data_IF_126042870663
#
_entry.id   IF_126042870663
#
_cell.length_a   1.000
_cell.length_b   1.000
_cell.length_c   1.000
_cell.angle_alpha   90.00
_cell.angle_beta   90.00
_cell.angle_gamma   90.00
#
_symmetry.space_group_name_H-M   'P 1'
#
loop_
_entity.id
_entity.type
_entity.pdbx_description
1 polymer ?
#
# COMPACT_ATOMS: atom_id res chain seq x y z
N UNK A 1 15.83 -9.70 -0.60
CA UNK A 1 15.44 -10.66 0.32
C UNK A 1 14.91 -12.12 -0.49
N UNK A 2 15.00 -13.51 -0.05
CA UNK A 2 14.72 -14.96 -1.02
C UNK A 2 13.54 -14.64 -1.11
N UNK A 3 12.25 -14.05 -0.42
CA UNK A 3 10.95 -14.16 -0.97
C UNK A 3 10.59 -13.40 -2.11
N UNK A 4 11.70 -12.96 -2.85
CA UNK A 4 11.83 -11.62 -4.36
C UNK A 4 12.18 -12.66 -4.98
N UNK A 5 13.28 -13.46 -5.02
CA UNK A 5 13.48 -14.85 -5.87
C UNK A 5 12.85 -15.85 -5.86
N UNK A 6 12.66 -16.40 -4.77
CA UNK A 6 10.93 -17.43 -4.79
C UNK A 6 10.12 -17.34 -5.62
N UNK A 7 9.14 -15.59 -5.80
CA UNK A 7 8.55 -15.53 -6.32
C UNK A 7 8.89 -14.94 -7.95
N UNK A 8 10.15 -15.05 -7.92
CA UNK A 8 10.66 -14.83 -9.47
C UNK A 8 10.80 -16.37 -10.24
N UNK A 9 11.58 -17.29 -9.27
CA UNK A 9 11.37 -18.56 -9.91
C UNK A 9 9.51 -19.19 -10.27
N UNK A 10 8.74 -19.13 -9.05
CA UNK A 10 7.43 -19.20 -9.00
C UNK A 10 7.29 -18.47 -10.96
N UNK A 11 7.61 -17.71 -10.96
CA UNK A 11 6.79 -16.88 -11.79
C UNK A 11 6.85 -17.81 -13.32
N UNK A 12 8.40 -17.70 -13.45
CA UNK A 12 9.27 -18.49 -14.66
C UNK A 12 8.90 -19.72 -14.98
N UNK A 13 8.54 -20.35 -13.88
CA UNK A 13 8.19 -22.09 -13.61
C UNK A 13 6.59 -22.07 -14.50
N UNK A 14 5.66 -21.38 -13.74
CA UNK A 14 4.29 -21.44 -14.09
C UNK A 14 3.87 -20.68 -15.61
N UNK A 15 4.60 -19.71 -16.13
CA UNK A 15 4.81 -19.47 -17.60
C UNK A 15 5.72 -19.78 -18.31
N UNK A 16 6.82 -20.45 -17.83
CA UNK A 16 7.85 -20.68 -19.48
C UNK A 16 7.84 -22.26 -18.58
N UNK A 17 7.61 -23.02 -17.69
CA UNK A 17 8.20 -24.11 -17.56
C UNK A 17 9.53 -24.69 -16.44
N UNK A 18 9.96 -25.59 -15.83
CA UNK A 18 10.86 -25.81 -15.24
C UNK A 18 12.33 -25.99 -16.00
N UNK A 19 11.97 -26.10 -17.66
CA UNK A 19 13.14 -25.82 -18.07
C UNK A 19 13.96 -24.89 -18.29
N UNK A 20 12.79 -24.02 -18.64
CA UNK A 20 13.20 -22.27 -18.85
C UNK A 20 14.08 -21.87 -17.48
N UNK A 21 13.46 -22.11 -15.99
CA UNK A 21 14.06 -21.52 -14.87
C UNK A 21 15.47 -22.57 -14.73
N UNK A 22 15.63 -23.80 -15.65
CA UNK A 22 16.97 -24.58 -14.84
C UNK A 22 17.96 -24.10 -16.29
N UNK A 23 18.11 -23.25 -17.28
CA UNK A 23 18.57 -22.62 -18.05
C UNK A 23 18.80 -21.20 -17.53
N UNK A 24 17.95 -20.61 -17.06
CA UNK A 24 18.47 -18.94 -16.59
C UNK A 24 19.17 -19.30 -15.52
N UNK A 25 18.61 -20.76 -14.33
CA UNK A 25 19.29 -20.79 -13.17
C UNK A 25 21.41 -21.17 -13.51
N UNK A 26 21.09 -21.62 -14.54
CA UNK A 26 23.13 -21.90 -14.79
C UNK A 26 23.18 -21.00 -15.30
N UNK A 27 23.12 -19.95 -16.35
CA UNK A 27 23.64 -19.02 -17.21
C UNK A 27 23.80 -18.01 -15.93
N UNK A 28 22.65 -17.80 -14.82
CA UNK A 28 23.36 -16.76 -13.97
C UNK A 28 23.89 -17.44 -12.95
N UNK A 29 24.24 -17.95 -12.57
CA UNK A 29 24.82 -19.30 -11.40
C UNK A 29 24.31 -19.07 -9.99
N UNK A 30 23.02 -19.15 -10.17
CA UNK A 30 22.24 -18.81 -9.23
C UNK A 30 21.87 -20.61 -8.14
N UNK A 31 21.99 -20.50 -6.58
CA UNK A 31 21.50 -22.25 -6.14
C UNK A 31 19.71 -22.11 -7.06
N UNK A 32 19.82 -24.11 -6.62
CA UNK A 32 18.09 -23.83 -7.06
C UNK A 32 16.76 -23.40 -5.80
N UNK A 33 16.98 -23.09 -4.91
CA UNK A 33 16.46 -22.83 -3.53
C UNK A 33 17.10 -20.93 -2.96
N UNK A 34 15.59 -20.52 -3.04
CA UNK A 34 16.15 -19.40 -2.25
C UNK A 34 15.25 -19.44 -0.67
N UNK A 35 15.73 -19.17 0.63
CA UNK A 35 15.23 -19.19 1.69
C UNK A 35 14.51 -17.70 1.86
N UNK A 36 13.46 -17.82 2.10
CA UNK A 36 12.19 -16.57 2.13
C UNK A 36 12.96 -15.73 2.52
N UNK A 37 13.59 -16.10 4.49
CA UNK A 37 14.09 -14.53 5.07
C UNK A 37 15.19 -14.61 4.84
N UNK A 38 16.17 -14.78 3.84
CA UNK A 38 18.05 -14.98 3.73
C UNK A 38 17.87 -13.16 3.17
N UNK A 39 18.62 -12.70 2.89
CA UNK A 39 19.18 -11.45 2.41
C UNK A 39 20.12 -11.53 1.29
N UNK A 40 19.71 -11.98 -0.07
CA UNK A 40 21.12 -11.88 -1.15
C UNK A 40 20.86 -10.74 -1.75
N UNK A 41 22.47 -10.72 -2.10
CA UNK A 41 22.94 -9.94 -2.96
C UNK A 41 21.93 -8.88 -4.07
N UNK A 42 21.50 -7.80 -4.32
CA UNK A 42 20.91 -7.48 -5.49
C UNK A 42 21.55 -7.58 -6.77
N UNK A 43 22.69 -7.94 -6.61
CA UNK A 43 22.94 -8.06 -8.25
C UNK A 43 22.62 -9.65 -8.73
N UNK A 44 22.54 -10.22 -8.05
CA UNK A 44 21.73 -11.93 -8.11
C UNK A 44 20.12 -11.43 -8.81
N UNK A 45 19.32 -10.80 -8.36
CA UNK A 45 17.70 -10.10 -8.70
C UNK A 45 18.26 -9.89 -10.10
N UNK A 46 19.00 -8.51 -10.27
CA UNK A 46 19.41 -7.88 -11.77
C UNK A 46 19.97 -8.72 -11.89
N UNK A 47 20.72 -9.83 -12.49
CA UNK A 47 21.61 -10.88 -13.17
C UNK A 47 20.56 -11.65 -13.68
N UNK A 48 19.14 -12.36 -13.02
CA UNK A 48 18.15 -13.04 -13.57
C UNK A 48 17.38 -11.86 -13.92
N UNK A 49 17.05 -11.12 -13.96
CA UNK A 49 16.29 -10.51 -14.97
C UNK A 49 17.16 -9.98 -16.09
N UNK A 50 18.32 -9.47 -16.34
CA UNK A 50 18.84 -9.23 -17.33
C UNK A 50 18.48 -10.81 -18.53
N UNK A 51 19.38 -11.71 -17.42
CA UNK A 51 19.16 -13.06 -18.22
C UNK A 51 17.56 -13.73 -18.93
N UNK A 52 16.66 -13.16 -18.15
CA UNK A 52 15.07 -13.14 -18.25
C UNK A 52 14.60 -12.60 -19.72
N UNK A 53 15.11 -11.72 -19.76
CA UNK A 53 15.09 -11.12 -20.87
C UNK A 53 15.62 -11.23 -22.39
N UNK A 54 17.12 -11.85 -22.01
CA UNK A 54 17.43 -12.25 -23.40
C UNK A 54 16.78 -13.63 -23.87
N UNK A 55 16.41 -14.07 -22.80
CA UNK A 55 15.65 -16.01 -23.28
C UNK A 55 14.40 -15.43 -24.06
N UNK A 56 13.85 -14.27 -23.33
CA UNK A 56 12.47 -13.79 -23.74
C UNK A 56 12.46 -13.20 -25.05
N UNK A 57 13.75 -12.27 -25.18
CA UNK A 57 13.60 -11.64 -26.27
C UNK A 57 12.62 -10.27 -25.85
N UNK A 58 12.28 -9.85 -24.45
CA UNK A 58 11.46 -8.59 -24.29
C UNK A 58 12.21 -8.08 -23.31
N UNK A 59 11.99 -6.08 -23.43
CA UNK A 59 12.82 -5.55 -23.22
C UNK A 59 12.47 -5.50 -20.93
N UNK A 60 13.23 -5.47 -19.96
CA UNK A 60 13.57 -5.02 -18.86
C UNK A 60 12.27 -4.65 -18.10
N UNK A 61 11.76 -3.77 -18.57
CA UNK A 61 10.92 -3.11 -18.44
C UNK A 61 8.99 -3.74 -18.23
N UNK A 62 9.06 -4.16 -19.18
CA UNK A 62 7.73 -5.24 -19.91
C UNK A 62 7.69 -6.44 -18.40
N UNK A 63 9.35 -7.05 -18.23
CA UNK A 63 9.21 -8.63 -17.75
C UNK A 63 9.29 -7.57 -16.28
N UNK A 64 9.60 -6.72 -15.84
CA UNK A 64 9.92 -6.61 -14.34
C UNK A 64 8.41 -5.67 -14.16
N UNK A 65 7.65 -5.16 -15.16
CA UNK A 65 5.90 -5.23 -15.02
C UNK A 65 5.56 -6.09 -14.78
N UNK A 66 5.58 -7.52 -15.30
CA UNK A 66 4.88 -8.59 -15.86
C UNK A 66 5.23 -9.08 -14.28
N UNK A 67 6.64 -9.19 -13.56
CA UNK A 67 6.88 -9.63 -11.95
C UNK A 67 6.24 -8.66 -11.19
N UNK A 68 5.89 -7.58 -11.60
CA UNK A 68 5.01 -7.01 -10.67
C UNK A 68 3.53 -6.94 -10.07
N UNK A 69 3.29 -7.70 -11.38
CA UNK A 69 1.78 -8.22 -11.68
C UNK A 69 1.48 -9.31 -10.75
N UNK A 70 2.97 -10.56 -11.24
CA UNK A 70 2.58 -11.73 -10.73
C UNK A 70 2.98 -11.36 -8.94
N UNK A 71 3.85 -10.90 -8.51
CA UNK A 71 4.48 -10.49 -7.32
C UNK A 71 3.71 -9.89 -6.56
N UNK A 72 1.82 -8.96 -6.36
CA UNK A 72 1.19 -9.20 -6.20
C UNK A 72 0.09 -10.18 -5.84
N UNK A 73 -0.29 -11.01 -6.72
CA UNK A 73 -1.06 -12.23 -6.51
C UNK A 73 -0.23 -12.84 -5.97
N UNK A 74 1.43 -12.92 -6.00
CA UNK A 74 2.36 -13.94 -4.88
C UNK A 74 2.18 -13.77 -3.81
N UNK A 75 1.62 -12.17 -3.34
CA UNK A 75 1.83 -11.82 -1.89
C UNK A 75 0.75 -12.33 -1.28
N UNK A 76 -0.50 -12.24 -1.94
CA UNK A 76 -2.16 -12.77 -1.32
C UNK A 76 -2.06 -14.42 -0.59
N UNK A 77 -1.62 -14.90 -1.88
CA UNK A 77 -1.19 -16.67 -1.90
C UNK A 77 -0.52 -16.67 -0.90
N UNK A 78 0.71 -15.83 -0.52
CA UNK A 78 1.10 -16.34 0.62
C UNK A 78 1.16 -16.43 1.92
N UNK A 79 -0.18 -15.34 2.01
CA UNK A 79 -0.99 -15.30 3.42
C UNK A 79 -1.25 -13.68 3.67
N UNK A 80 -0.71 -12.75 2.90
CA UNK A 80 -0.70 -11.38 3.02
C UNK A 80 -1.92 -10.84 2.31
N UNK A 81 -3.04 -11.65 1.57
CA UNK A 81 -4.19 -11.20 1.44
C UNK A 81 -5.51 -10.16 2.43
N UNK A 82 -5.58 -10.24 3.37
CA UNK A 82 -6.39 -9.81 4.47
C UNK A 82 -5.53 -8.22 4.68
N UNK A 83 -4.28 -8.62 5.09
CA UNK A 83 -3.52 -7.27 5.23
C UNK A 83 -3.45 -6.19 3.96
N UNK A 84 -3.46 -6.66 2.79
CA UNK A 84 -3.49 -5.91 1.93
C UNK A 84 -4.61 -5.14 1.65
N UNK A 85 -5.36 -5.85 1.99
CA UNK A 85 -6.86 -5.72 1.43
C UNK A 85 -7.09 -4.18 2.43
N UNK A 86 -6.99 -4.43 3.69
CA UNK A 86 -7.29 -3.65 4.79
C UNK A 86 -6.13 -2.11 4.82
N UNK A 87 -5.21 -1.97 4.19
CA UNK A 87 -4.50 -0.62 3.30
C UNK A 87 -5.46 0.31 3.41
N UNK A 88 -6.69 0.54 2.85
CA UNK A 88 -7.48 1.50 2.01
C UNK A 88 -8.39 1.69 1.48
N UNK A 89 -9.55 2.34 1.64
CA UNK A 89 -10.68 2.28 1.15
C UNK A 89 -11.13 2.65 -0.62
N UNK A 90 -9.98 2.80 -0.81
CA UNK A 90 -9.51 3.63 -2.35
C UNK A 90 -7.86 3.83 -2.71
N UNK A 91 -7.29 3.38 -3.85
CA UNK A 91 -6.44 3.25 -4.72
C UNK A 91 -5.49 4.71 -3.60
N UNK A 92 -5.41 5.94 -3.48
CA UNK A 92 -4.90 7.10 -3.15
C UNK A 92 -4.28 6.31 -1.79
N UNK A 93 -5.50 5.88 -0.93
CA UNK A 93 -5.17 5.36 0.80
C UNK A 93 -4.30 3.85 0.49
N UNK A 94 -4.53 3.00 -0.13
CA UNK A 94 -3.50 1.67 -0.45
C UNK A 94 -2.30 2.46 -0.56
N UNK A 95 -2.30 2.83 -1.44
CA UNK A 95 -0.40 3.83 -1.85
C UNK A 95 -0.04 4.79 -0.71
N UNK A 96 -0.47 5.51 0.08
CA UNK A 96 -0.45 5.95 1.02
C UNK A 96 0.31 5.21 2.41
N UNK A 97 -0.75 4.07 2.69
CA UNK A 97 -0.50 3.21 4.16
C UNK A 97 0.75 2.25 3.18
N UNK A 98 1.04 2.16 2.26
CA UNK A 98 2.27 1.15 1.69
C UNK A 98 3.75 1.09 3.26
N UNK A 99 4.13 2.56 3.00
CA UNK A 99 5.25 2.63 3.76
C UNK A 99 4.86 2.04 5.25
N UNK A 100 3.64 1.97 6.04
CA UNK A 100 3.17 1.73 7.31
C UNK A 100 3.43 0.00 6.86
N UNK A 101 2.65 0.06 6.09
CA UNK A 101 2.84 -2.15 5.62
C UNK A 101 4.56 -2.53 6.09
N UNK A 102 5.10 -1.53 5.12
CA UNK A 102 7.29 -1.89 5.41
C UNK A 102 7.65 -1.81 6.61
N UNK A 103 7.52 -0.97 7.38
CA UNK A 103 7.83 -0.70 8.68
C UNK A 103 7.31 -2.23 9.41
N UNK A 104 5.85 -2.39 9.07
CA UNK A 104 5.48 -3.56 10.13
C UNK A 104 5.91 -4.66 10.01
N UNK A 105 6.56 -4.68 8.41
CA UNK A 105 6.69 -6.21 7.26
C UNK A 105 8.58 -6.37 8.41
N UNK A 106 9.30 -4.90 8.25
CA UNK A 106 10.53 -4.77 8.70
C UNK A 106 10.39 -5.64 9.84
N UNK A 107 9.98 -5.09 11.16
CA UNK A 107 9.45 -5.64 12.57
C UNK A 107 9.50 -6.98 12.37
N UNK A 108 8.59 -7.52 11.63
CA UNK A 108 8.18 -9.24 11.55
C UNK A 108 9.54 -10.27 10.97
N UNK A 109 9.93 -9.17 9.74
CA UNK A 109 11.14 -10.15 9.20
C UNK A 109 12.24 -10.31 9.89
N UNK A 110 12.41 -8.97 10.90
CA UNK A 110 13.93 -8.51 12.05
C UNK A 110 13.58 -10.40 13.16
N UNK A 111 12.46 -9.64 13.60
CA UNK A 111 11.85 -10.98 14.55
C UNK A 111 11.81 -12.18 14.46
N UNK A 112 12.15 -12.80 13.27
CA UNK A 112 12.15 -14.24 12.62
C UNK A 112 13.71 -14.03 12.15
N UNK A 113 14.23 -13.33 11.80
CA UNK A 113 16.16 -13.64 11.60
C UNK A 113 16.52 -14.01 12.42
N UNK A 114 16.53 -13.07 13.58
CA UNK A 114 17.08 -13.24 15.07
C UNK A 114 16.47 -14.84 15.88
N UNK A 115 15.48 -15.37 15.27
CA UNK A 115 15.28 -16.62 15.60
C UNK A 115 16.27 -17.98 15.55
N UNK A 116 16.49 -17.62 14.43
CA UNK A 116 17.54 -18.82 13.41
C UNK A 116 18.88 -18.43 13.70
N UNK A 117 19.70 -17.56 14.08
CA UNK A 117 21.26 -17.70 14.43
C UNK A 117 21.62 -16.56 15.56
N UNK A 118 22.46 -16.92 16.39
CA UNK A 118 22.83 -15.76 17.79
C UNK A 118 24.40 -15.35 16.63
N UNK A 119 24.54 -14.19 16.21
CA UNK A 119 25.55 -13.24 15.69
C UNK A 119 25.85 -13.17 13.77
N UNK A 120 24.55 -12.69 13.35
CA UNK A 120 24.72 -12.10 12.20
C UNK A 120 23.66 -10.74 12.50
N UNK A 121 24.33 -9.60 12.21
CA UNK A 121 23.67 -8.54 12.87
C UNK A 121 22.10 -8.48 11.66
N UNK A 122 20.94 -7.96 12.57
CA UNK A 122 19.87 -8.29 11.54
C UNK A 122 19.83 -7.39 10.66
N UNK A 123 19.94 -7.40 8.99
CA UNK A 123 19.90 -6.78 7.99
C UNK A 123 18.66 -5.88 7.97
N UNK A 124 18.07 -4.43 8.58
CA UNK A 124 16.88 -4.64 8.48
C UNK A 124 16.51 -4.37 6.81
N UNK A 125 14.98 -4.65 6.84
CA UNK A 125 14.50 -4.43 5.43
C UNK A 125 14.66 -3.06 4.63
N UNK A 126 15.35 -3.17 3.57
CA UNK A 126 15.14 -1.61 2.78
C UNK A 126 14.08 -2.11 2.42
N UNK A 127 13.44 -1.02 2.22
CA UNK A 127 11.80 -0.89 1.54
C UNK A 127 11.92 0.06 0.88
N UNK A 128 11.22 0.73 -0.25
CA UNK A 128 11.24 1.17 -0.89
C UNK A 128 10.03 2.46 -0.34
N UNK A 129 9.63 3.41 -0.53
CA UNK A 129 8.99 4.19 0.22
C UNK A 129 8.14 5.17 -0.66
N UNK A 130 7.00 5.26 -0.67
CA UNK A 130 5.92 5.96 -1.11
C UNK A 130 4.99 7.14 -0.66
N UNK A 131 4.72 8.19 -1.60
CA UNK A 131 4.19 9.59 -1.13
C UNK A 131 3.81 9.83 -3.15
N UNK A 132 2.07 9.66 -2.21
CA UNK A 132 0.98 10.24 -3.18
C UNK A 132 0.57 11.58 -3.22
N UNK A 133 0.38 12.70 -4.61
CA UNK A 133 -0.42 13.89 -4.52
C UNK A 133 -1.49 13.68 -5.26
N UNK A 134 -2.82 13.83 -4.91
CA UNK A 134 -4.07 14.31 -5.85
C UNK A 134 -3.85 15.27 -6.95
N UNK A 135 -3.94 15.47 -7.86
CA UNK A 135 -4.37 16.73 -8.77
C UNK A 135 -5.65 17.07 -8.91
N UNK A 136 -5.70 18.58 -9.22
CA UNK A 136 -7.16 18.49 -9.17
C UNK A 136 -8.02 17.70 -10.80
N UNK A 137 -7.48 17.00 -11.51
CA UNK A 137 -8.02 16.62 -12.84
C UNK A 137 -8.46 15.33 -12.00
N UNK A 138 -8.06 14.51 -10.95
CA UNK A 138 -8.24 13.52 -10.78
C UNK A 138 -7.25 12.60 -10.99
N UNK A 139 -6.65 12.81 -11.19
CA UNK A 139 -5.12 12.30 -11.63
C UNK A 139 -3.97 12.04 -10.03
N UNK A 140 -3.37 11.07 -10.02
CA UNK A 140 -2.42 11.17 -8.99
C UNK A 140 -1.00 11.12 -9.56
N UNK A 141 -0.11 11.85 -8.62
CA UNK A 141 1.48 12.04 -8.93
C UNK A 141 1.97 10.86 -8.10
N UNK A 142 2.60 9.95 -8.17
CA UNK A 142 3.12 8.57 -7.42
C UNK A 142 4.45 8.88 -7.33
N UNK A 143 5.07 9.23 -5.74
CA UNK A 143 6.64 9.38 -5.67
C UNK A 143 7.04 8.24 -5.53
N UNK A 144 8.05 7.58 -5.67
CA UNK A 144 8.58 6.39 -5.80
C UNK A 144 10.02 7.06 -5.12
N UNK A 145 10.40 6.21 -3.66
CA UNK A 145 11.90 6.38 -3.31
C UNK A 145 12.62 4.94 -3.29
N UNK A 146 13.64 4.98 -3.78
CA UNK A 146 14.62 3.52 -3.34
C UNK A 146 15.70 3.55 -3.71
N UNK A 147 16.74 3.30 -2.65
CA UNK A 147 18.14 2.74 -3.07
C UNK A 147 19.10 2.01 -3.90
N UNK A 148 17.46 1.14 -4.61
CA UNK A 148 18.14 0.49 -5.46
C UNK A 148 17.68 0.98 -6.77
N UNK A 149 18.24 1.00 -7.86
CA UNK A 149 18.18 1.36 -9.34
C UNK A 149 17.72 0.41 -10.49
N UNK A 150 16.64 0.92 -10.79
CA UNK A 150 16.23 0.13 -11.76
C UNK A 150 15.08 -0.98 -11.63
N UNK A 151 14.91 -0.93 -10.34
CA UNK A 151 13.23 -1.46 -10.21
C UNK A 151 12.10 -1.05 -10.37
N UNK A 152 12.25 0.48 -9.99
CA UNK A 152 11.13 1.31 -10.54
C UNK A 152 9.97 0.38 -11.39
N UNK A 153 10.10 -0.18 -12.56
CA UNK A 153 9.06 -0.84 -13.45
C UNK A 153 8.46 -2.12 -12.80
N UNK A 154 8.69 -2.62 -11.59
CA UNK A 154 8.14 -3.33 -10.63
C UNK A 154 6.32 -2.30 -10.09
N UNK A 155 6.76 -0.98 -10.17
CA UNK A 155 5.76 -0.71 -9.25
C UNK A 155 4.36 -0.06 -10.22
N UNK A 156 4.31 0.07 -11.53
CA UNK A 156 3.43 -0.18 -12.35
C UNK A 156 2.52 -1.82 -12.02
N UNK A 157 3.13 -2.31 -12.28
CA UNK A 157 2.49 -4.35 -12.32
C UNK A 157 1.72 -4.18 -10.77
N UNK A 158 2.64 -3.94 -9.67
CA UNK A 158 2.00 -4.26 -8.71
C UNK A 158 0.89 -2.99 -8.33
N UNK A 159 1.02 -1.66 -8.49
CA UNK A 159 -0.34 -1.06 -8.15
C UNK A 159 -1.43 -0.93 -9.37
N UNK A 160 -1.08 -1.43 -10.56
CA UNK A 160 -1.71 -1.90 -11.41
C UNK A 160 -2.96 -2.82 -11.18
N UNK A 161 -1.88 -4.28 -10.49
CA UNK A 161 -2.13 -5.34 -10.22
C UNK A 161 -3.70 -5.49 -8.96
N UNK A 162 -3.23 -4.17 -7.74
CA UNK A 162 -4.00 -3.86 -6.97
C UNK A 162 -4.72 -3.46 -7.11
N UNK A 163 -4.86 -2.26 -8.05
CA UNK A 163 -6.19 -1.29 -9.00
C UNK A 163 -7.02 -2.38 -9.48
N UNK A 164 -6.87 -2.97 -9.85
CA UNK A 164 -7.80 -3.94 -10.77
C UNK A 164 -8.54 -4.85 -9.62
N UNK A 165 -7.69 -5.59 -8.78
CA UNK A 165 -7.70 -6.98 -7.83
C UNK A 165 -9.36 -6.03 -6.40
N UNK A 166 -9.02 -4.92 -5.75
CA UNK A 166 -8.98 -4.27 -4.63
C UNK A 166 -10.11 -3.32 -4.96
N UNK A 167 -10.23 -2.46 -6.16
CA UNK A 167 -10.90 -1.00 -6.49
C UNK A 167 -11.43 -1.46 -8.03
N UNK A 168 -11.24 -2.77 -8.44
CA UNK A 168 -12.21 -2.57 -10.30
C UNK A 168 -11.82 -1.37 -11.01
N UNK A 169 -10.66 -0.72 -10.97
CA UNK A 169 -10.38 -0.02 -11.62
C UNK A 169 -8.59 -0.17 -12.37
N UNK A 170 -8.47 0.39 -13.78
CA UNK A 170 -7.47 -0.02 -14.54
C UNK A 170 -7.22 1.23 -14.60
N UNK A 171 -5.66 1.71 -14.65
CA UNK A 171 -4.75 2.70 -14.18
C UNK A 171 -3.71 2.60 -15.80
N UNK A 172 -3.26 3.66 -15.77
CA UNK A 172 -2.02 3.55 -16.64
C UNK A 172 -1.15 4.47 -16.00
N UNK A 173 0.27 4.30 -15.68
CA UNK A 173 1.08 4.79 -15.46
C UNK A 173 2.45 5.14 -15.89
N UNK A 174 2.88 6.61 -15.96
CA UNK A 174 3.72 7.03 -16.84
C UNK A 174 5.00 7.66 -16.14
N UNK A 175 6.03 7.57 -16.70
CA UNK A 175 7.80 8.27 -15.50
C UNK A 175 7.10 9.49 -16.03
N UNK A 176 7.05 10.31 -15.62
CA UNK A 176 7.31 12.18 -15.63
C UNK A 176 8.42 12.78 -15.54
N UNK A 177 9.13 11.74 -14.33
CA UNK A 177 10.24 12.16 -13.44
C UNK A 177 11.00 11.22 -13.27
N UNK A 178 12.63 11.12 -13.78
CA UNK A 178 13.41 10.34 -13.09
C UNK A 178 14.82 11.30 -12.51
N UNK A 179 15.29 11.04 -10.71
CA UNK A 179 16.08 12.02 -10.56
C UNK A 179 16.51 11.06 -9.63
N UNK A 180 18.30 11.73 -9.16
CA UNK A 180 19.01 10.89 -8.03
C UNK A 180 18.94 12.03 -6.87
N UNK A 181 18.51 11.70 -5.67
CA UNK A 181 18.21 12.57 -4.71
C UNK A 181 19.59 12.15 -3.72
N UNK A 182 20.69 13.32 -3.15
CA UNK A 182 21.55 12.61 -2.60
C UNK A 182 20.79 12.99 -0.71
N UNK A 183 20.53 11.87 -0.46
CA UNK A 183 19.93 11.90 1.47
C UNK A 183 21.81 11.62 2.22
N UNK A 184 20.90 11.51 3.83
CA UNK A 184 21.80 11.49 4.59
C UNK A 184 22.44 9.98 4.60
N UNK A 185 21.41 8.64 4.16
CA UNK A 185 22.26 7.54 4.42
C UNK A 185 22.72 7.63 2.88
N UNK A 186 22.27 8.07 1.35
CA UNK A 186 22.92 7.89 0.39
C UNK A 186 22.44 8.90 -0.68
N UNK A 187 22.82 8.02 -1.81
CA UNK A 187 21.84 8.58 -3.40
C UNK A 187 20.92 7.43 -3.60
N UNK A 188 19.45 8.41 -3.24
CA UNK A 188 17.93 7.37 -3.78
C UNK A 188 17.97 7.64 -5.32
N UNK A 189 17.12 6.49 -5.85
CA UNK A 189 16.51 6.94 -6.88
C UNK A 189 14.85 7.08 -6.57
N UNK A 190 14.46 8.38 -7.06
CA UNK A 190 13.61 9.60 -7.03
C UNK A 190 12.53 9.43 -8.55
N UNK A 191 11.34 8.51 -8.47
CA UNK A 191 10.89 8.46 -9.74
C UNK A 191 9.17 9.01 -9.52
N UNK A 192 8.55 9.84 -10.40
CA UNK A 192 7.75 10.23 -10.53
C UNK A 192 6.77 9.95 -11.10
N UNK A 193 5.72 8.82 -10.67
CA UNK A 193 4.70 8.47 -11.96
C UNK A 193 3.57 8.99 -11.94
N UNK A 194 3.19 9.62 -13.04
CA UNK A 194 2.05 9.96 -13.13
C UNK A 194 0.73 8.85 -13.71
N UNK A 195 0.03 9.03 -12.77
CA UNK A 195 -1.42 7.61 -12.36
C UNK A 195 -2.54 8.16 -12.67
N UNK A 196 -3.47 7.86 -13.59
CA UNK A 196 -4.36 7.94 -14.34
C UNK A 196 -5.38 7.12 -14.14
N UNK A 197 -6.61 6.87 -13.56
CA UNK A 197 -7.34 6.34 -13.44
C UNK A 197 -8.71 5.81 -14.27
N UNK A 198 -8.80 4.67 -14.94
CA UNK A 198 -9.89 4.54 -15.65
C UNK A 198 -10.88 3.98 -15.35
N UNK A 199 -12.15 4.36 -14.72
CA UNK A 199 -12.88 3.12 -14.48
C UNK A 199 -13.79 1.76 -15.49
N UNK A 200 -13.55 0.82 -15.16
CA UNK A 200 -13.54 -0.43 -15.35
C UNK A 200 -14.97 0.08 -16.25
N UNK A 201 -15.79 0.65 -17.13
CA UNK A 201 -17.37 0.11 -17.64
C UNK A 201 -17.49 -0.93 -17.63
N UNK A 202 -17.99 -1.83 -16.79
CA UNK A 202 -18.52 -3.31 -16.89
C UNK A 202 -19.77 -3.45 -18.17
N UNK A 203 -18.87 -3.50 -19.01
CA UNK A 203 -19.46 -4.94 -20.42
C UNK A 203 -18.67 -6.29 -20.75
N UNK A 204 -19.19 -6.94 -20.51
CA UNK A 204 -19.19 -8.53 -21.34
C UNK A 204 -17.78 -9.06 -21.17
N UNK A 205 -17.55 -9.60 -20.07
CA UNK A 205 -17.15 -11.16 -20.55
C UNK A 205 -15.54 -11.22 -21.44
N UNK A 206 -14.32 -10.58 -20.62
CA UNK A 206 -13.24 -11.55 -21.67
C UNK A 206 -13.02 -12.27 -21.22
N UNK A 207 -13.50 -13.76 -22.70
CA UNK A 207 -12.98 -15.24 -22.61
C UNK A 207 -13.27 -15.42 -23.55
N UNK A 208 -11.85 -15.42 -24.28
CA UNK A 208 -11.23 -15.81 -25.59
C UNK A 208 -10.02 -15.24 -26.04
N UNK A 209 -9.02 -16.36 -24.87
CA UNK A 209 -7.66 -16.38 -25.67
C UNK A 209 -7.17 -17.77 -24.92
N UNK A 210 -7.93 -18.71 -24.75
CA UNK A 210 -7.53 -20.09 -24.40
C UNK A 210 -8.31 -21.48 -24.62
N UNK A 211 -8.18 -22.53 -25.34
CA UNK A 211 -8.48 -23.54 -25.05
C UNK A 211 -10.03 -23.94 -25.98
N UNK A 212 -9.91 -24.23 -27.18
CA UNK A 212 -10.48 -24.94 -28.34
C UNK A 212 -10.74 -25.92 -27.60
N UNK A 213 -11.77 -26.89 -26.99
CA UNK A 213 -12.29 -28.10 -27.49
C UNK A 213 -13.81 -28.56 -27.74
N UNK A 214 -13.63 -29.18 -29.01
CA UNK A 214 -15.00 -29.71 -29.06
C UNK A 214 -15.41 -30.46 -28.78
N UNK A 215 -17.19 -30.33 -28.86
CA UNK A 215 -17.89 -31.90 -28.99
C UNK A 215 -19.44 -30.96 -28.63
N UNK A 216 -20.68 -30.83 -29.48
CA UNK A 216 -21.75 -30.63 -29.56
C UNK A 216 -22.57 -31.08 -27.54
N UNK A 217 -23.98 -30.15 -28.15
CA UNK A 217 -24.85 -30.28 -28.98
C UNK A 217 -26.11 -29.21 -29.38
N UNK A 218 -27.09 -29.07 -30.18
CA UNK A 218 -28.26 -28.14 -30.89
C UNK A 218 -29.00 -28.63 -29.63
N UNK A 219 -29.65 -27.32 -29.14
CA UNK A 219 -30.96 -26.77 -29.52
C UNK A 219 -31.14 -25.76 -28.91
N UNK A 220 -32.14 -24.59 -29.97
CA UNK A 220 -33.34 -23.63 -29.56
C UNK A 220 -32.97 -22.52 -29.72
N UNK A 221 -33.20 -21.64 -31.11
CA UNK A 221 -33.21 -20.17 -31.53
C UNK A 221 -34.79 -20.06 -31.03
N UNK A 222 -34.76 -18.73 -30.45
CA UNK A 222 -35.97 -17.89 -30.26
C UNK A 222 -36.56 -17.84 -28.99
N UNK A 223 -36.90 -16.50 -28.38
CA UNK A 223 -37.83 -15.56 -28.36
C UNK A 223 -37.47 -14.60 -27.62
N UNK A 224 -37.69 -13.30 -28.36
CA UNK A 224 -37.04 -11.71 -28.92
C UNK A 224 -38.48 -11.35 -27.63
N UNK A 225 -38.46 -10.23 -26.88
CA UNK A 225 -39.35 -9.05 -26.32
C UNK A 225 -40.34 -9.92 -25.93
N UNK A 226 -40.78 -9.10 -24.62
CA UNK A 226 -41.67 -8.73 -23.87
C UNK A 226 -42.66 -8.83 -22.70
N UNK A 227 -42.11 -7.96 -21.65
CA UNK A 227 -41.84 -7.98 -20.58
C UNK A 227 -42.81 -6.67 -19.70
N UNK A 228 -44.38 -7.32 -19.69
CA UNK A 228 -45.47 -6.31 -19.44
C UNK A 228 -45.77 -5.60 -18.02
N UNK A 229 -46.01 -4.04 -18.18
CA UNK A 229 -46.20 -3.18 -16.95
C UNK A 229 -47.10 -3.94 -16.00
N UNK A 230 -47.61 -4.85 -16.06
CA UNK A 230 -48.80 -5.45 -15.29
C UNK A 230 -48.16 -6.33 -14.10
N UNK A 231 -46.83 -7.01 -14.37
CA UNK A 231 -46.09 -7.89 -13.21
C UNK A 231 -45.83 -6.95 -11.95
N UNK A 232 -45.70 -5.52 -12.39
CA UNK A 232 -44.91 -5.02 -11.49
C UNK A 232 -45.59 -4.01 -10.52
N UNK A 233 -47.61 -4.37 -10.65
CA UNK A 233 -48.30 -3.98 -9.62
C UNK A 233 -48.79 -5.24 -8.74
N UNK A 234 -48.65 -6.08 -9.36
CA UNK A 234 -49.32 -7.55 -8.46
C UNK A 234 -47.93 -7.75 -7.34
N UNK A 235 -46.85 -7.37 -7.28
CA UNK A 235 -45.96 -7.55 -6.78
C UNK A 235 -46.15 -6.73 -5.45
N UNK A 236 -46.60 -5.82 -5.66
CA UNK A 236 -46.62 -4.42 -4.75
C UNK A 236 -47.74 -4.53 -3.60
N UNK A 237 -49.03 -5.58 -3.84
CA UNK A 237 -50.08 -5.90 -3.37
C UNK A 237 -49.78 -7.16 -1.70
N UNK A 238 -48.98 -7.71 -2.35
CA UNK A 238 -48.49 -9.23 -1.76
C UNK A 238 -47.67 -8.90 -0.26
N UNK A 239 -47.50 -7.96 0.47
CA UNK A 239 -46.50 -7.35 1.35
C UNK A 239 -47.36 -6.92 2.41
N UNK A 240 -48.84 -6.77 2.13
CA UNK A 240 -49.45 -5.84 3.36
C UNK A 240 -50.04 -6.97 4.13
N UNK A 241 -50.04 -8.54 4.28
CA UNK A 241 -50.54 -9.52 5.10
C UNK A 241 -50.06 -10.60 5.08
N UNK A 242 -49.53 -10.05 6.21
CA UNK A 242 -49.48 -12.01 7.49
C UNK A 242 -48.11 -11.40 8.55
N UNK A 243 -48.92 -11.12 9.93
CA UNK A 243 -48.29 -11.35 10.97
C UNK A 243 -47.59 -12.58 11.31
N UNK A 244 -46.49 -12.81 12.39
CA UNK A 244 -46.05 -13.89 13.04
C UNK A 244 -45.52 -15.45 12.67
N UNK A 245 -44.63 -15.66 13.09
CA UNK A 245 -44.08 -17.00 13.65
C UNK A 245 -43.44 -18.29 12.46
N UNK A 246 -42.18 -18.20 12.82
CA UNK A 246 -41.26 -20.00 12.61
C UNK A 246 -40.51 -19.53 11.43
N UNK A 247 -39.13 -19.88 11.44
CA UNK A 247 -38.28 -19.84 10.97
C UNK A 247 -38.24 -21.04 10.14
N UNK A 248 -37.81 -20.89 8.85
CA UNK A 248 -36.49 -22.06 8.26
C UNK A 248 -35.08 -21.05 7.85
N UNK A 249 -34.58 -21.90 7.01
CA UNK A 249 -33.45 -22.03 7.15
C UNK A 249 -32.68 -21.02 5.77
N UNK A 250 -31.97 -20.44 6.01
CA UNK A 250 -30.74 -20.24 4.33
C UNK A 250 -31.34 -19.59 3.20
N UNK A 251 -30.60 -18.69 2.39
CA UNK A 251 -30.20 -18.43 1.19
C UNK A 251 -31.49 -16.86 0.32
N UNK A 252 -31.39 -16.01 1.56
CA UNK A 252 -32.04 -14.68 0.62
C UNK A 252 -31.99 -13.55 1.69
N UNK A 253 -30.64 -13.54 2.61
CA UNK A 253 -29.99 -12.57 3.23
C UNK A 253 -29.45 -11.30 2.26
N UNK A 254 -28.70 -11.68 1.13
CA UNK A 254 -28.44 -10.94 0.36
C UNK A 254 -28.79 -10.21 -1.05
N UNK A 255 -30.03 -10.76 -1.02
CA UNK A 255 -30.92 -9.68 -1.49
C UNK A 255 -31.78 -9.06 -1.38
N UNK A 256 -32.02 -8.74 0.03
CA UNK A 256 -32.34 -7.93 0.63
C UNK A 256 -31.70 -6.63 0.63
N UNK A 257 -30.16 -7.27 1.73
CA UNK A 257 -29.10 -5.88 1.71
C UNK A 257 -28.58 -5.33 0.37
N UNK A 258 -29.25 -5.85 -1.05
CA UNK A 258 -28.77 -5.04 -1.71
C UNK A 258 -29.88 -3.87 -2.24
N UNK A 259 -31.07 -4.15 -1.83
CA UNK A 259 -32.72 -3.18 -1.96
C UNK A 259 -32.53 -2.12 -0.92
N UNK A 260 -31.40 -2.52 0.04
CA UNK A 260 -31.08 -1.38 1.37
C UNK A 260 -30.26 0.00 1.22
N UNK A 261 -29.14 -0.66 0.37
CA UNK A 261 -28.13 0.54 -0.49
C UNK A 261 -28.70 1.52 -1.54
N UNK A 262 -30.03 2.03 -1.05
CA UNK A 262 -30.38 2.69 -2.11
C UNK A 262 -31.03 3.77 -1.45
N UNK A 263 -30.65 4.26 -0.16
CA UNK A 263 -30.80 5.25 0.47
C UNK A 263 -29.77 5.99 0.68
N UNK A 264 -29.49 7.51 -0.22
CA UNK A 264 -29.14 8.35 -0.18
C UNK A 264 -28.72 8.38 -2.11
N UNK A 265 -29.29 9.41 -2.53
CA UNK A 265 -28.98 10.10 -3.39
C UNK A 265 -27.63 10.68 -3.82
N UNK A 266 -26.33 10.34 -4.07
CA UNK A 266 -25.37 10.17 -3.82
C UNK A 266 -24.80 9.13 -4.99
N UNK A 267 -23.28 9.65 -5.91
CA UNK A 267 -22.67 9.08 -6.75
C UNK A 267 -22.50 7.78 -6.41
N UNK A 268 -23.45 6.93 -6.18
CA UNK A 268 -23.11 5.20 -6.70
C UNK A 268 -22.09 5.25 -7.97
N UNK A 269 -20.60 4.38 -7.45
CA UNK A 269 -19.57 4.08 -8.32
C UNK A 269 -18.06 5.24 -8.37
N UNK A 270 -17.93 5.88 -7.66
CA UNK A 270 -16.77 7.27 -7.47
C UNK A 270 -16.45 6.54 -6.23
N UNK A 271 -15.75 5.78 -5.88
CA UNK A 271 -14.74 6.00 -4.52
C UNK A 271 -15.54 5.98 -3.01
N UNK A 272 -14.60 5.41 -1.88
CA UNK A 272 -15.08 6.02 -0.71
C UNK A 272 -14.42 7.99 -0.70
N UNK A 273 -15.75 8.66 -0.42
CA UNK A 273 -14.91 10.37 -0.07
C UNK A 273 -15.59 10.41 1.06
N UNK A 274 -14.58 10.70 2.13
CA UNK A 274 -15.07 11.31 3.57
C UNK A 274 -15.30 12.28 3.66
N UNK A 275 -16.35 12.57 4.78
CA UNK A 275 -17.39 13.74 4.93
C UNK A 275 -16.67 14.57 6.20
N UNK A 276 -16.25 15.33 6.38
CA UNK A 276 -15.77 16.20 7.57
C UNK A 276 -16.59 17.26 8.42
N UNK A 277 -16.97 17.35 9.33
CA UNK A 277 -17.79 18.79 9.66
C UNK A 277 -16.92 19.74 9.40
N UNK A 278 -17.98 20.78 9.36
CA UNK A 278 -17.33 22.38 8.87
C UNK A 278 -16.53 23.05 10.55
N UNK A 279 -17.35 22.61 11.19
CA UNK A 279 -16.70 22.92 12.33
C UNK A 279 -15.98 22.23 13.49
N UNK A 280 -15.29 22.32 14.02
CA UNK A 280 -14.43 21.08 15.09
C UNK A 280 -15.53 21.42 16.49
N UNK A 281 -15.96 20.42 16.75
CA UNK A 281 -16.43 20.57 17.96
C UNK A 281 -16.08 20.36 19.58
N UNK A 282 -14.73 20.47 19.65
CA UNK A 282 -13.76 20.24 19.88
C UNK A 282 -12.86 21.57 20.82
N UNK A 283 -13.35 22.13 21.75
CA UNK A 283 -12.09 23.29 22.74
C UNK A 283 -10.31 22.40 22.47
N UNK A 284 -9.43 23.65 22.67
CA UNK A 284 -7.90 23.49 22.55
C UNK A 284 -7.71 22.98 23.83
N UNK A 285 -7.90 23.36 25.01
CA UNK A 285 -7.62 22.88 26.34
C UNK A 285 -8.59 20.89 26.23
N UNK A 286 -9.62 20.97 26.04
CA UNK A 286 -10.18 19.24 25.31
C UNK A 286 -9.11 18.55 25.12
N UNK A 287 -8.57 19.40 23.79
CA UNK A 287 -8.12 18.95 22.80
C UNK A 287 -6.72 17.94 23.12
N UNK A 288 -6.00 19.14 23.75
CA UNK A 288 -4.51 19.07 24.66
C UNK A 288 -4.68 18.45 25.71
N UNK A 289 -5.85 17.91 26.63
CA UNK A 289 -5.74 16.95 27.68
C UNK A 289 -5.94 15.47 26.89
N UNK A 290 -7.07 15.24 25.40
CA UNK A 290 -7.32 14.27 25.13
C UNK A 290 -6.10 13.56 24.70
N UNK A 291 -5.36 14.42 23.46
CA UNK A 291 -3.90 13.52 23.16
C UNK A 291 -3.19 14.18 23.95
N UNK A 292 -2.46 13.86 24.79
CA UNK A 292 -1.51 14.14 25.79
C UNK A 292 -0.02 14.04 25.11
N UNK A 293 0.04 13.64 24.34
CA UNK A 293 1.34 13.59 23.25
C UNK A 293 1.83 13.81 21.95
N UNK A 294 1.11 14.76 21.76
CA UNK A 294 1.01 15.82 20.33
C UNK A 294 1.89 16.81 20.26
N UNK A 295 2.20 16.95 19.20
CA UNK A 295 2.59 18.49 18.36
C UNK A 295 2.38 19.06 17.36
N UNK A 296 2.14 20.46 17.48
CA UNK A 296 1.90 21.03 16.32
C UNK A 296 2.76 22.05 15.71
N UNK A 297 3.15 22.22 14.75
CA UNK A 297 4.62 23.18 14.42
C UNK A 297 3.89 23.97 13.06
N UNK A 298 4.93 25.04 13.06
CA UNK A 298 5.07 25.82 11.77
C UNK A 298 5.96 25.29 11.09
N UNK A 299 6.13 25.96 9.49
CA UNK A 299 7.25 25.72 8.24
C UNK A 299 8.36 26.52 8.73
N UNK A 300 8.48 27.19 10.13
CA UNK A 300 10.08 26.93 10.97
C UNK A 300 10.26 26.29 11.67
N UNK A 301 9.46 25.40 11.86
CA UNK A 301 9.58 24.43 13.22
C UNK A 301 9.16 25.22 14.40
N UNK A 302 8.52 25.68 14.19
CA UNK A 302 8.38 26.64 15.89
C UNK A 302 6.86 26.09 15.97
N UNK A 303 6.91 25.29 17.31
CA UNK A 303 6.01 25.59 18.32
C UNK A 303 4.69 25.88 18.31
N UNK A 304 3.69 25.57 17.84
CA UNK A 304 1.99 26.47 17.70
C UNK A 304 1.08 25.16 19.27
N UNK A 305 1.26 24.60 19.52
CA UNK A 305 1.05 23.98 20.08
C UNK A 305 0.81 22.33 20.80
N UNK A 306 1.08 22.03 21.96
CA UNK A 306 1.41 20.52 22.44
C UNK A 306 0.66 20.13 23.59
N UNK A 307 0.75 18.81 23.27
CA UNK A 307 -0.11 17.83 24.85
C UNK A 307 0.50 18.58 25.91
N UNK A 308 -0.39 18.32 26.64
CA UNK A 308 -0.18 18.45 28.19
C UNK A 308 0.89 17.79 28.79
N UNK A 309 1.31 15.97 28.40
CA UNK A 309 2.07 15.40 29.55
C UNK A 309 3.46 15.57 28.59
N UNK A 310 3.38 16.04 27.46
CA UNK A 310 4.49 16.26 27.30
C UNK A 310 5.13 17.40 27.13
N UNK A 311 4.63 18.53 27.60
CA UNK A 311 4.76 19.95 28.16
C UNK A 311 5.31 19.29 29.77
N UNK A 312 4.82 18.34 30.21
CA UNK A 312 5.09 17.81 32.00
C UNK A 312 6.94 17.39 31.44
N UNK A 313 7.36 16.74 30.53
CA UNK A 313 8.20 15.97 30.46
C UNK A 313 9.41 17.17 30.00
N UNK A 314 9.40 17.43 28.57
CA UNK A 314 10.10 18.66 28.01
C UNK A 314 9.32 20.08 28.76
N UNK A 315 9.84 21.05 29.48
CA UNK A 315 9.28 22.04 29.71
C UNK A 315 9.30 23.17 29.04
N UNK A 316 10.05 23.14 28.18
CA UNK A 316 10.93 23.95 26.94
C UNK A 316 9.30 23.99 25.81
N UNK A 317 8.82 23.09 26.02
CA UNK A 317 7.13 23.00 25.08
C UNK A 317 5.97 23.93 25.81
N UNK A 318 6.27 24.33 26.90
CA UNK A 318 5.31 25.00 27.66
C UNK A 318 5.58 26.93 26.83
N UNK A 319 6.80 26.67 26.35
CA UNK A 319 7.01 28.36 25.51
C UNK A 319 6.76 28.31 23.91
N UNK A 320 5.86 28.83 24.04
CA UNK A 320 5.28 29.05 22.67
C UNK A 320 5.99 29.62 21.81
N UNK A 321 5.84 28.87 20.31
CA UNK A 321 7.25 29.54 19.61
C UNK A 321 8.79 28.77 19.29
N UNK A 322 8.74 28.10 20.36
CA UNK A 322 10.44 27.61 20.69
C UNK A 322 11.02 26.86 19.45
N UNK A 323 11.75 26.65 18.81
CA UNK A 323 12.06 25.75 17.65
C UNK A 323 12.34 24.20 18.18
N UNK A 324 11.31 23.38 17.57
CA UNK A 324 11.65 21.72 17.66
C UNK A 324 12.63 21.33 17.53
N UNK A 325 13.55 21.32 16.59
CA UNK A 325 14.95 20.92 16.08
C UNK A 325 15.94 21.06 17.22
N UNK A 326 15.67 21.61 18.59
CA UNK A 326 16.47 22.76 19.23
C UNK A 326 16.37 21.40 20.65
N UNK A 327 15.20 21.26 20.68
CA UNK A 327 14.76 19.81 21.57
C UNK A 327 14.78 18.33 20.78
N UNK A 328 14.59 18.39 19.92
CA UNK A 328 14.13 16.77 19.42
C UNK A 328 15.45 16.40 18.09
N UNK A 329 15.44 15.19 18.05
CA UNK A 329 16.29 14.99 17.19
C UNK A 329 15.53 13.42 16.43
N UNK A 330 15.16 13.35 15.19
CA UNK A 330 14.98 12.92 14.74
C UNK A 330 15.83 11.15 14.13
N UNK A 331 15.11 10.25 14.76
CA UNK A 331 16.25 9.07 14.72
C UNK A 331 15.68 7.74 13.67
N UNK A 332 14.65 8.21 13.75
CA UNK A 332 13.54 7.27 12.43
C UNK A 332 12.66 8.40 11.46
N UNK A 333 12.79 8.14 10.45
CA UNK A 333 13.82 7.89 8.98
C UNK A 333 14.84 8.70 9.53
N UNK A 334 16.15 8.36 9.35
CA UNK A 334 17.57 9.17 9.06
C UNK A 334 17.73 10.30 8.38
N UNK A 335 16.55 10.91 8.43
CA UNK A 335 16.61 12.39 7.87
C UNK A 335 16.99 13.61 8.47
N UNK A 336 17.80 14.48 7.57
CA UNK A 336 17.71 16.10 8.47
C UNK A 336 16.88 16.23 8.87
N UNK A 337 16.23 17.26 10.35
CA UNK A 337 15.14 17.70 10.91
C UNK A 337 14.71 19.15 10.21
N UNK A 338 14.16 18.73 8.98
CA UNK A 338 13.97 20.13 7.98
C UNK A 338 12.22 19.91 7.61
N UNK A 339 11.40 21.05 7.47
CA UNK A 339 10.21 20.22 6.85
C UNK A 339 10.40 19.57 5.36
N UNK A 340 11.23 19.94 4.85
CA UNK A 340 11.34 19.21 3.09
C UNK A 340 11.53 18.08 3.62
N UNK A 341 12.25 17.45 4.17
CA UNK A 341 12.75 16.50 4.53
C UNK A 341 11.40 15.65 5.61
N UNK A 342 10.39 16.14 6.16
CA UNK A 342 9.43 15.37 7.07
C UNK A 342 8.23 14.99 5.94
N UNK A 343 8.05 16.15 4.92
CA UNK A 343 7.38 16.12 4.23
C UNK A 343 7.19 15.33 3.05
N UNK A 344 8.94 14.74 2.77
CA UNK A 344 8.95 13.74 2.03
C UNK A 344 8.82 12.43 2.72
N UNK A 345 9.14 12.66 3.34
CA UNK A 345 8.59 10.90 4.52
C UNK A 345 7.81 11.27 5.22
N UNK A 346 6.55 11.85 4.66
CA UNK A 346 5.24 11.83 5.66
C UNK A 346 4.58 10.33 5.83
N UNK A 347 4.18 9.55 5.07
CA UNK A 347 3.90 8.18 5.36
C UNK A 347 4.64 7.47 5.99
N UNK A 348 5.98 7.79 6.35
CA UNK A 348 6.91 6.91 7.12
C UNK A 348 6.67 7.14 8.44
N UNK A 349 6.81 6.45 9.42
CA UNK A 349 6.84 6.47 10.95
C UNK A 349 7.97 7.17 11.50
N UNK A 350 7.65 8.45 11.96
CA UNK A 350 8.32 9.15 12.48
C UNK A 350 9.00 8.75 14.54
N UNK A 351 10.23 8.81 14.35
CA UNK A 351 10.83 8.57 16.02
C UNK A 351 11.45 10.02 16.18
N UNK A 352 10.67 10.49 17.04
CA UNK A 352 11.62 12.11 17.74
C UNK A 352 12.05 11.19 18.77
N UNK A 353 13.35 11.90 19.32
CA UNK A 353 14.00 12.03 20.83
C UNK A 353 14.61 13.10 20.97
N UNK A 354 14.14 13.43 22.36
CA UNK A 354 14.60 14.42 22.82
C UNK A 354 16.09 14.08 22.96
N UNK A 355 16.75 15.79 22.96
CA UNK A 355 18.14 16.14 23.33
C UNK A 355 18.53 16.07 24.98
N UNK A 356 19.54 15.59 25.37
CA UNK A 356 19.79 14.98 26.70
C UNK A 356 20.30 16.33 27.47
N UNK A 357 20.85 17.71 26.68
CA UNK A 357 20.86 19.07 26.79
C UNK A 357 20.11 19.89 27.17
N UNK A 358 18.82 19.64 26.71
CA UNK A 358 17.85 20.25 26.85
C UNK A 358 16.49 19.57 28.17
N UNK A 359 16.48 18.51 28.38
CA UNK A 359 16.06 17.96 29.59
C UNK A 359 16.10 18.48 30.79
N UNK A 360 15.35 18.70 31.60
CA UNK A 360 15.59 18.93 33.44
C UNK A 360 16.73 18.04 34.04
N UNK A 361 17.28 18.75 35.24
CA UNK A 361 18.25 17.73 35.88
C UNK A 361 17.87 16.70 36.20
N UNK A 362 16.35 16.45 36.57
CA UNK A 362 15.87 15.41 37.19
C UNK A 362 15.16 13.92 36.10
N UNK A 363 15.48 14.36 35.12
CA UNK A 363 15.31 12.92 33.86
C UNK A 363 16.99 13.26 32.96
N UNK A 364 18.19 13.80 33.68
CA UNK A 364 19.34 13.55 32.93
C UNK A 364 19.57 11.86 33.26
N UNK A 365 19.74 10.92 33.99
CA UNK A 365 19.32 9.81 34.61
C UNK A 365 18.67 8.41 33.72
N UNK A 366 17.80 9.02 33.14
CA UNK A 366 16.56 8.56 32.97
C UNK A 366 16.80 8.68 31.02
N UNK A 367 15.97 7.44 30.77
CA UNK A 367 16.39 6.99 28.89
C UNK A 367 15.40 8.41 28.42
N UNK A 368 16.25 8.56 27.30
CA UNK A 368 15.98 9.73 26.88
C UNK A 368 14.22 9.62 26.14
N UNK A 369 13.22 10.64 26.25
CA UNK A 369 12.12 10.33 25.52
C UNK A 369 11.89 10.27 24.40
N UNK A 370 11.45 9.03 24.22
CA UNK A 370 11.25 8.97 22.18
C UNK A 370 9.63 8.71 22.05
N UNK A 371 9.15 9.11 21.08
CA UNK A 371 7.82 9.93 20.49
C UNK A 371 7.52 9.38 18.74
N UNK A 372 6.70 8.04 19.32
CA UNK A 372 6.80 7.32 17.98
C UNK A 372 5.21 7.47 17.42
N UNK A 373 5.21 8.34 16.14
CA UNK A 373 3.78 8.91 15.83
C UNK A 373 4.10 9.09 14.00
#
# INVERSE_FOLDING_TARGET
YGFINTCLKSLVVEKYGEETWEKLRLQAGVQDSFLTFEVYKDEITMQLVDKACKILGVPADMVLREFGEYFFEFCKRSGYDHMLRTLGGNLYEFIENLDALHSYLSLSYQAKSEALFLFVFPQEMNAPSFRVEKNEDGSMHLHYYSDRRGLCHIVPGIIGAAALDFFNIEISMEIVNQTEEEERTGKKEHIVFLVTQNPVFSYKRRNEFSCSSQYLDDSEKQIGNQLNKEDLEKARNTIRDRGSSVCPVKNSHWKTIRGIITLGKGKLLRGFDPVYPKSLWIDTKTFCNGLPFHMVFDKELRVKQAGVSIQKIVPGLQTMGICLDQYFSIVHPEVPFTISSIQKFINSQFVFQTRREMMPESWKQRPMLELRG
#
